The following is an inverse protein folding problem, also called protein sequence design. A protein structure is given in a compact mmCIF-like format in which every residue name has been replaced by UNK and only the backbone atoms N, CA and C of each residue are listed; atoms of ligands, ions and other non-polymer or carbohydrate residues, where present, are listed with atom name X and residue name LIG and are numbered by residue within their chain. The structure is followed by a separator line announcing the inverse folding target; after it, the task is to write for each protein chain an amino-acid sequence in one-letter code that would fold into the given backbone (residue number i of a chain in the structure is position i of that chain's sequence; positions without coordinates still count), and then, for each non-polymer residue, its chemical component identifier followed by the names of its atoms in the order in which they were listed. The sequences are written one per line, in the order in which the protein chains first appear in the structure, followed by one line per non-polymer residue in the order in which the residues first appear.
data_IF_060353496222
#
_entry.id   IF_060353496222
#
_cell.length_a   1.000
_cell.length_b   1.000
_cell.length_c   1.000
_cell.angle_alpha   90.00
_cell.angle_beta   90.00
_cell.angle_gamma   90.00
#
_symmetry.space_group_name_H-M   'P 1'
#
loop_
_entity.id
_entity.type
_entity.pdbx_description
1 polymer ?
#
# COMPACT_ATOMS: atom_id res chain seq x y z
N UNK A 1 28.99 -28.51 -26.98
CA UNK A 1 28.44 -27.55 -26.33
C UNK A 1 28.38 -28.24 -25.06
N UNK A 2 29.13 -28.56 -23.94
CA UNK A 2 29.10 -29.27 -22.75
C UNK A 2 28.51 -28.75 -21.36
N UNK A 3 27.42 -29.21 -20.78
CA UNK A 3 26.95 -29.09 -19.93
C UNK A 3 28.15 -29.23 -18.53
N UNK A 4 28.44 -28.35 -17.24
CA UNK A 4 29.04 -28.51 -15.64
C UNK A 4 28.06 -27.75 -14.97
N UNK A 5 26.82 -28.24 -14.34
CA UNK A 5 27.31 -28.54 -13.18
C UNK A 5 27.94 -27.16 -12.38
N UNK A 6 27.59 -26.73 -11.35
CA UNK A 6 27.53 -25.83 -9.98
C UNK A 6 26.70 -27.12 -8.85
N UNK A 7 27.79 -27.39 -7.81
CA UNK A 7 27.25 -27.88 -6.83
C UNK A 7 26.59 -27.21 -5.58
N UNK A 8 25.49 -28.41 -4.90
CA UNK A 8 24.81 -27.48 -3.99
C UNK A 8 25.85 -28.17 -2.63
N UNK A 9 25.83 -26.84 -1.85
CA UNK A 9 26.98 -26.68 -0.54
C UNK A 9 25.71 -26.59 0.39
N UNK A 10 24.85 -27.37 1.19
CA UNK A 10 24.16 -27.05 2.36
C UNK A 10 25.48 -27.06 3.38
N UNK A 11 25.41 -25.95 4.03
CA UNK A 11 25.73 -25.88 5.07
C UNK A 11 24.42 -25.92 6.54
N UNK A 12 24.45 -27.00 7.23
CA UNK A 12 23.80 -26.93 8.70
C UNK A 12 24.32 -26.59 9.54
N UNK A 13 24.58 -25.46 10.60
CA UNK A 13 24.58 -26.00 12.18
C UNK A 13 23.21 -25.14 12.71
N UNK A 14 22.64 -26.48 13.47
CA UNK A 14 21.79 -26.33 14.43
C UNK A 14 23.10 -25.18 15.64
N UNK A 15 22.14 -24.22 16.17
CA UNK A 15 22.00 -24.57 17.71
C UNK A 15 21.16 -23.01 18.54
N UNK A 16 20.34 -22.71 18.90
CA UNK A 16 19.89 -21.91 19.71
C UNK A 16 19.92 -21.01 20.49
N UNK A 17 18.53 -20.01 20.40
CA UNK A 17 18.74 -18.92 21.80
C UNK A 17 19.10 -17.76 20.96
N UNK A 18 17.73 -16.72 20.71
CA UNK A 18 17.34 -15.83 21.17
C UNK A 18 16.22 -15.39 20.68
N UNK A 19 15.09 -14.59 21.98
CA UNK A 19 13.88 -14.39 21.35
C UNK A 19 13.55 -13.07 20.18
N UNK A 20 13.17 -13.68 19.43
CA UNK A 20 12.33 -13.20 18.57
C UNK A 20 11.31 -12.45 19.14
N UNK A 21 11.46 -11.31 19.49
CA UNK A 21 10.45 -9.82 19.78
C UNK A 21 9.71 -9.97 18.48
N UNK A 22 8.64 -10.79 18.38
CA UNK A 22 7.91 -10.22 17.29
C UNK A 22 6.64 -9.39 17.55
N UNK A 23 7.35 -7.99 17.01
CA UNK A 23 6.49 -6.76 17.19
C UNK A 23 5.55 -6.74 16.23
N UNK A 24 4.09 -7.28 17.06
CA UNK A 24 2.99 -7.58 16.02
C UNK A 24 2.44 -6.19 15.89
N UNK A 25 2.88 -5.66 14.86
CA UNK A 25 2.19 -4.61 14.21
C UNK A 25 0.78 -4.32 14.00
N UNK A 26 -0.41 -4.24 14.74
CA UNK A 26 -1.85 -3.66 14.05
C UNK A 26 -1.88 -2.72 13.54
N UNK A 27 -1.71 -2.49 12.20
CA UNK A 27 -2.99 -1.66 11.33
C UNK A 27 -4.53 -1.28 11.73
N UNK A 28 -5.23 -0.56 12.05
CA UNK A 28 -6.80 -0.82 12.38
C UNK A 28 -6.98 0.10 11.09
N UNK A 29 -7.69 -0.12 10.25
CA UNK A 29 -8.41 1.01 9.11
C UNK A 29 -9.92 1.07 9.88
N UNK A 30 -10.16 1.82 10.79
CA UNK A 30 -10.76 2.62 11.72
C UNK A 30 -11.61 3.43 10.71
N UNK A 31 -13.18 3.17 10.45
CA UNK A 31 -14.36 3.95 10.27
C UNK A 31 -14.33 5.27 10.51
N UNK A 32 -13.52 6.55 11.12
CA UNK A 32 -14.17 7.72 11.43
C UNK A 32 -15.38 8.37 11.41
N UNK A 33 -16.22 8.83 11.68
CA UNK A 33 -16.69 9.66 11.72
C UNK A 33 -16.48 11.25 11.92
N UNK A 34 -15.83 11.48 10.90
CA UNK A 34 -15.48 12.83 10.34
C UNK A 34 -16.78 14.49 10.24
N UNK A 35 -16.66 15.33 11.14
CA UNK A 35 -17.72 16.19 11.10
C UNK A 35 -17.67 16.54 9.50
N UNK A 36 -17.31 16.15 8.42
CA UNK A 36 -17.75 16.39 6.86
C UNK A 36 -17.64 15.36 6.15
N UNK A 37 -17.95 14.18 6.13
CA UNK A 37 -17.93 13.07 5.23
C UNK A 37 -18.45 11.74 5.74
N UNK A 38 -18.18 10.42 4.98
CA UNK A 38 -17.97 9.69 5.20
C UNK A 38 -16.35 9.55 4.79
N UNK A 39 -15.28 8.52 5.16
CA UNK A 39 -13.86 8.70 4.75
C UNK A 39 -13.03 7.36 5.06
N UNK A 40 -12.41 7.06 4.31
CA UNK A 40 -11.82 5.72 4.51
C UNK A 40 -10.59 6.53 5.51
N UNK A 41 -10.16 6.13 6.47
CA UNK A 41 -8.60 6.48 7.01
C UNK A 41 -7.86 5.57 6.60
N UNK A 42 -6.78 5.80 6.26
CA UNK A 42 -5.35 4.80 6.08
C UNK A 42 -4.44 5.63 7.20
N UNK A 43 -4.25 4.72 8.18
CA UNK A 43 -3.24 5.02 8.81
C UNK A 43 -1.49 4.35 8.58
N UNK A 44 -0.52 5.21 9.20
CA UNK A 44 0.91 5.06 9.19
C UNK A 44 1.50 5.53 10.38
N UNK A 45 2.11 4.64 10.94
CA UNK A 45 3.41 4.82 11.48
C UNK A 45 4.20 5.04 10.96
N UNK A 46 4.79 6.38 11.17
CA UNK A 46 6.10 7.27 10.86
C UNK A 46 6.95 6.62 12.11
N UNK A 47 8.12 6.04 12.01
CA UNK A 47 8.81 5.56 12.81
C UNK A 47 9.89 6.78 12.54
N UNK A 48 10.45 7.69 13.62
CA UNK A 48 10.78 8.52 13.60
C UNK A 48 12.07 8.08 13.58
N UNK A 49 13.24 8.04 12.76
CA UNK A 49 14.41 7.50 12.51
C UNK A 49 15.76 8.08 14.20
N UNK A 50 15.29 9.34 14.74
CA UNK A 50 15.90 9.72 16.13
C UNK A 50 15.67 8.48 17.12
N UNK A 51 14.41 7.93 16.90
CA UNK A 51 13.82 7.46 18.13
C UNK A 51 14.32 5.90 18.24
N UNK A 52 15.24 5.61 16.73
CA UNK A 52 15.36 4.12 16.74
C UNK A 52 17.38 4.36 17.48
N UNK A 53 17.58 5.07 17.44
CA UNK A 53 19.14 5.30 18.24
C UNK A 53 18.76 5.41 19.43
N UNK A 54 17.88 5.34 19.92
CA UNK A 54 17.91 5.27 21.78
C UNK A 54 17.90 3.69 22.03
N UNK A 55 18.02 3.20 21.23
CA UNK A 55 18.45 1.87 21.82
C UNK A 55 19.86 1.20 21.85
N UNK A 56 20.60 1.96 21.21
CA UNK A 56 22.38 1.97 21.39
C UNK A 56 23.02 2.68 22.37
N UNK A 57 22.15 3.45 23.25
CA UNK A 57 23.10 4.38 24.42
C UNK A 57 24.10 2.87 25.51
N UNK A 58 25.23 2.97 25.20
CA UNK A 58 26.19 2.43 26.27
C UNK A 58 26.71 3.53 26.84
N UNK A 59 27.29 3.39 28.48
CA UNK A 59 27.81 4.39 28.76
C UNK A 59 28.93 4.17 28.26
N UNK A 60 30.24 5.32 28.85
CA UNK A 60 32.04 5.27 28.68
C UNK A 60 32.08 3.75 28.92
N UNK A 61 31.82 2.88 29.80
CA UNK A 61 31.98 1.83 30.16
C UNK A 61 31.61 0.71 29.03
N UNK A 62 30.30 0.61 28.14
CA UNK A 62 29.75 -0.62 27.02
C UNK A 62 28.70 -0.88 28.04
N UNK A 63 28.26 -0.32 29.42
CA UNK A 63 27.24 -1.32 29.76
C UNK A 63 25.56 -0.82 29.36
N UNK A 64 24.64 -1.64 29.24
CA UNK A 64 23.34 -0.88 28.67
C UNK A 64 22.87 0.29 29.80
N UNK A 65 22.61 1.62 29.42
CA UNK A 65 21.93 1.93 30.20
C UNK A 65 20.46 2.45 30.90
N UNK A 66 20.36 1.77 31.98
CA UNK A 66 18.82 1.67 32.48
C UNK A 66 17.71 2.73 32.22
N UNK A 67 16.73 2.03 32.03
CA UNK A 67 15.57 3.25 31.59
C UNK A 67 15.24 4.27 32.38
N UNK A 68 15.79 5.13 33.75
CA UNK A 68 15.76 5.42 34.23
C UNK A 68 16.69 6.84 34.54
N UNK A 69 17.38 6.92 33.52
CA UNK A 69 18.14 8.18 33.75
C UNK A 69 17.89 8.60 31.72
N UNK A 70 17.45 8.07 30.97
CA UNK A 70 16.55 9.00 30.05
C UNK A 70 16.21 10.10 29.87
N UNK A 71 16.55 11.41 29.85
CA UNK A 71 16.13 12.54 29.97
C UNK A 71 14.50 12.33 29.51
N UNK A 72 13.50 12.66 30.25
CA UNK A 72 12.25 13.40 30.24
C UNK A 72 11.81 13.68 28.47
N UNK A 73 12.78 13.70 26.96
CA UNK A 73 12.55 13.96 25.87
C UNK A 73 12.46 12.88 25.39
N UNK A 74 12.50 11.52 26.01
CA UNK A 74 12.66 10.48 24.99
C UNK A 74 10.87 9.92 25.00
N UNK A 75 9.85 10.74 24.69
CA UNK A 75 8.43 10.65 24.77
C UNK A 75 7.92 10.99 23.71
N UNK A 76 8.90 10.56 22.24
CA UNK A 76 7.80 11.36 21.44
C UNK A 76 7.49 9.38 20.62
N UNK A 77 6.53 8.85 21.34
CA UNK A 77 6.02 8.34 20.29
C UNK A 77 5.35 7.85 19.32
N UNK A 78 5.93 7.83 18.02
CA UNK A 78 5.71 8.61 16.46
C UNK A 78 4.09 8.94 16.39
N UNK A 79 4.20 10.35 15.71
CA UNK A 79 3.28 10.46 15.43
C UNK A 79 2.17 9.75 14.40
N UNK A 80 1.37 9.65 14.37
CA UNK A 80 0.15 8.76 13.47
C UNK A 80 -0.44 9.69 13.02
N UNK A 81 0.21 9.32 11.31
CA UNK A 81 0.16 10.00 10.30
C UNK A 81 -1.60 9.53 9.69
N UNK A 82 -2.28 10.53 9.22
CA UNK A 82 -3.75 9.32 8.39
C UNK A 82 -4.02 9.98 7.47
N UNK A 83 -4.20 9.67 6.14
CA UNK A 83 -4.59 9.93 4.60
C UNK A 83 -6.26 9.77 4.58
N UNK A 84 -6.45 10.66 4.94
CA UNK A 84 -8.28 10.71 4.64
C UNK A 84 -8.81 10.83 3.01
N UNK A 85 -9.65 9.55 3.14
CA UNK A 85 -9.92 9.35 1.44
C UNK A 85 -11.64 9.48 1.27
N UNK A 86 -11.57 10.61 0.80
CA UNK A 86 -13.62 10.57 0.51
C UNK A 86 -13.91 10.10 -0.25
N UNK A 87 -13.22 10.14 -1.54
CA UNK A 87 -14.07 9.83 -2.93
C UNK A 87 -13.20 8.60 -3.20
N UNK A 88 -13.50 7.75 -4.21
CA UNK A 88 -12.62 6.82 -5.72
C UNK A 88 -12.90 7.50 -6.58
N UNK A 89 -11.42 8.01 -7.22
CA UNK A 89 -10.84 8.61 -8.44
C UNK A 89 -10.90 7.88 -9.08
N UNK A 90 -11.49 7.12 -10.33
CA UNK A 90 -11.78 6.10 -11.31
C UNK A 90 -11.07 6.64 -12.28
N UNK A 91 -9.34 6.19 -13.02
CA UNK A 91 -9.10 6.82 -13.73
C UNK A 91 -9.47 6.47 -15.25
N UNK A 92 -9.57 7.63 -15.84
CA UNK A 92 -10.00 7.86 -17.41
C UNK A 92 -8.63 7.09 -18.35
N UNK A 93 -7.65 7.02 -17.81
CA UNK A 93 -6.33 6.15 -18.31
C UNK A 93 -6.29 5.01 -18.47
N UNK A 94 -6.91 4.38 -17.71
CA UNK A 94 -7.09 2.81 -17.82
C UNK A 94 -8.33 1.96 -18.86
N UNK A 95 -7.75 0.80 -18.33
CA UNK A 95 -9.43 -0.02 -19.67
C UNK A 95 -10.11 0.16 -19.92
N UNK A 96 -11.08 0.26 -20.27
CA UNK A 96 -12.73 0.67 -20.33
C UNK A 96 -13.53 -0.74 -20.29
N UNK A 97 -14.68 -0.20 -19.44
CA UNK A 97 -15.26 -1.17 -18.87
C UNK A 97 -15.94 -2.59 -20.13
N UNK A 98 -15.73 -1.68 -20.93
CA UNK A 98 -15.66 -2.66 -22.44
C UNK A 98 -14.95 -3.56 -22.14
N UNK A 99 -13.68 -3.71 -21.78
CA UNK A 99 -12.64 -4.33 -21.86
C UNK A 99 -12.70 -5.27 -20.60
N UNK A 100 -13.36 -4.51 -19.30
CA UNK A 100 -13.18 -5.25 -18.62
C UNK A 100 -14.33 -6.28 -18.41
N UNK A 101 -15.19 -6.64 -19.14
CA UNK A 101 -15.81 -8.05 -19.12
C UNK A 101 -15.36 -9.30 -20.02
N UNK A 102 -14.23 -8.55 -21.00
CA UNK A 102 -13.88 -9.79 -21.71
C UNK A 102 -12.03 -10.43 -21.12
N UNK A 103 -11.88 -9.76 -20.22
CA UNK A 103 -9.92 -9.97 -19.84
C UNK A 103 -9.73 -10.05 -18.23
N UNK A 104 -8.57 -10.51 -18.15
CA UNK A 104 -8.51 -10.32 -15.89
C UNK A 104 -7.76 -9.08 -16.06
N UNK A 105 -8.22 -8.08 -15.52
CA UNK A 105 -7.48 -6.95 -15.20
C UNK A 105 -6.53 -7.03 -13.41
N UNK A 106 -5.62 -6.08 -13.78
CA UNK A 106 -4.81 -5.73 -12.64
C UNK A 106 -5.45 -3.96 -12.19
N UNK A 107 -5.59 -3.88 -11.08
CA UNK A 107 -6.07 -2.80 -10.40
C UNK A 107 -5.39 -2.08 -9.17
N UNK A 108 -5.06 -0.78 -9.06
CA UNK A 108 -4.35 -0.05 -7.81
C UNK A 108 -5.35 1.08 -7.43
N UNK A 109 -5.39 1.44 -5.85
CA UNK A 109 -5.75 2.49 -5.40
C UNK A 109 -4.47 3.08 -5.25
N UNK A 110 -4.23 4.47 -5.35
CA UNK A 110 -2.88 5.08 -4.31
C UNK A 110 -3.50 6.65 -3.36
N UNK A 111 -3.09 6.41 -2.72
CA UNK A 111 -3.53 7.24 -1.03
C UNK A 111 -2.64 8.33 -1.08
N UNK A 112 -1.60 8.34 -1.83
CA UNK A 112 -0.24 9.75 -1.86
C UNK A 112 -0.82 10.56 -3.20
N UNK A 113 -0.57 11.76 -2.18
CA UNK A 113 -1.17 12.82 -3.26
C UNK A 113 0.00 13.15 -4.39
N UNK A 114 -0.07 13.55 -5.41
CA UNK A 114 0.71 13.90 -6.51
C UNK A 114 -0.03 15.15 -7.90
N UNK A 115 0.45 16.39 -7.54
CA UNK A 115 0.20 17.35 -7.84
C UNK A 115 0.57 17.91 -8.99
N UNK A 116 1.65 17.97 -9.37
CA UNK A 116 2.93 18.18 -10.41
C UNK A 116 3.74 17.14 -10.84
N UNK A 117 2.97 15.80 -11.14
CA UNK A 117 4.20 14.98 -11.03
C UNK A 117 4.42 14.93 -12.95
N UNK A 118 5.44 14.85 -13.28
CA UNK A 118 5.87 15.08 -14.89
C UNK A 118 6.71 13.39 -15.04
N UNK A 119 5.97 12.56 -15.85
CA UNK A 119 6.23 11.14 -16.26
C UNK A 119 7.70 11.44 -16.87
N UNK A 120 8.87 10.91 -16.63
CA UNK A 120 10.11 10.84 -16.90
C UNK A 120 10.46 10.39 -18.75
N UNK A 121 9.40 9.63 -19.11
CA UNK A 121 9.66 8.87 -20.26
C UNK A 121 8.34 9.62 -21.53
N UNK A 122 7.14 10.07 -21.36
CA UNK A 122 6.42 10.86 -22.00
C UNK A 122 6.16 11.74 -21.82
N UNK A 123 6.40 12.62 -20.73
CA UNK A 123 6.70 14.05 -20.74
C UNK A 123 5.25 14.13 -19.98
N UNK A 124 4.42 13.31 -19.98
CA UNK A 124 3.00 13.78 -19.56
C UNK A 124 2.97 14.05 -18.04
N UNK A 125 1.98 15.10 -17.84
CA UNK A 125 1.81 15.28 -16.45
C UNK A 125 0.72 14.60 -15.68
N UNK A 126 0.94 14.30 -14.65
CA UNK A 126 -0.16 13.22 -14.09
C UNK A 126 -0.68 13.93 -12.42
N UNK A 127 -2.16 14.05 -12.04
CA UNK A 127 -2.40 14.57 -11.33
C UNK A 127 -3.06 13.32 -10.40
N UNK A 128 -2.90 12.76 -8.87
CA UNK A 128 -3.05 11.99 -8.62
C UNK A 128 -3.99 12.73 -6.73
N UNK A 129 -4.91 12.49 -6.60
CA UNK A 129 -5.18 12.45 -5.51
C UNK A 129 -5.60 11.62 -4.45
N UNK A 130 -5.86 11.76 -2.93
CA UNK A 130 -6.39 10.36 -2.86
C UNK A 130 -7.04 9.39 -2.92
N UNK A 131 -7.19 8.42 -2.76
CA UNK A 131 -8.06 7.30 -3.52
C UNK A 131 -8.16 7.24 -4.96
N UNK A 132 -7.22 7.37 -5.49
CA UNK A 132 -7.24 6.89 -7.06
C UNK A 132 -7.37 5.75 -7.80
N UNK A 133 -7.83 5.67 -8.32
CA UNK A 133 -8.08 4.00 -8.54
C UNK A 133 -7.73 3.95 -10.31
N UNK A 134 -6.67 3.04 -10.64
CA UNK A 134 -6.27 2.89 -11.33
C UNK A 134 -6.33 1.46 -12.00
N UNK A 135 -6.98 0.94 -13.17
CA UNK A 135 -7.29 -0.09 -13.94
C UNK A 135 -7.06 -0.61 -15.00
N UNK A 136 -6.45 -1.83 -15.32
CA UNK A 136 -5.95 -2.17 -16.82
C UNK A 136 -5.91 -3.60 -16.89
N UNK A 137 -5.85 -3.90 -17.88
CA UNK A 137 -6.26 -5.17 -18.94
C UNK A 137 -4.91 -5.84 -18.47
N UNK A 138 -4.71 -7.15 -17.74
CA UNK A 138 -3.37 -7.54 -17.01
C UNK A 138 -2.37 -7.78 -17.86
N UNK A 139 -2.88 -8.15 -19.37
CA UNK A 139 -1.89 -8.50 -20.39
C UNK A 139 -1.10 -7.00 -20.91
N UNK A 140 -1.79 -6.10 -20.70
CA UNK A 140 -1.33 -5.39 -21.08
C UNK A 140 0.21 -4.61 -20.35
N UNK A 141 0.10 -4.57 -19.25
CA UNK A 141 0.85 -4.30 -17.53
C UNK A 141 2.33 -5.53 -17.85
N UNK A 142 1.61 -6.98 -18.20
CA UNK A 142 2.40 -7.71 -17.78
C UNK A 142 4.36 -7.51 -18.18
N UNK A 143 4.91 -7.83 -17.35
CA UNK A 143 6.71 -7.95 -17.82
C UNK A 143 6.57 -6.45 -18.03
N UNK A 144 6.13 -5.44 -17.96
CA UNK A 144 6.48 -4.16 -17.87
C UNK A 144 7.48 -3.49 -16.58
N UNK A 145 7.37 -4.21 -15.73
CA UNK A 145 8.21 -4.34 -14.56
C UNK A 145 9.17 -5.28 -13.73
N UNK A 146 10.28 -4.73 -13.58
CA UNK A 146 11.04 -5.87 -12.50
C UNK A 146 10.64 -5.99 -11.05
N UNK A 147 9.84 -5.63 -10.67
CA UNK A 147 9.01 -5.42 -9.06
C UNK A 147 8.15 -6.02 -9.35
N UNK A 148 7.96 -7.30 -9.68
CA UNK A 148 6.28 -8.20 -9.40
C UNK A 148 5.50 -7.90 -11.16
N UNK A 149 4.78 -8.92 -11.44
CA UNK A 149 5.02 -9.14 -12.74
C UNK A 149 3.91 -8.16 -13.52
N UNK A 150 2.59 -7.77 -12.56
CA UNK A 150 1.49 -7.77 -12.74
C UNK A 150 0.63 -6.30 -11.99
N UNK A 151 1.07 -6.33 -10.60
CA UNK A 151 0.72 -5.17 -9.73
C UNK A 151 2.47 -3.55 -10.26
N UNK A 152 3.54 -4.53 -10.51
CA UNK A 152 4.34 -3.42 -10.72
C UNK A 152 4.41 -3.12 -12.01
N UNK A 153 4.06 -4.03 -13.11
CA UNK A 153 3.90 -3.26 -14.45
C UNK A 153 2.44 -2.74 -14.31
N UNK A 154 1.64 -2.55 -13.74
CA UNK A 154 0.60 -1.69 -13.85
C UNK A 154 1.14 -0.10 -13.18
N UNK A 155 1.76 -0.24 -12.01
CA UNK A 155 2.59 0.67 -11.64
C UNK A 155 3.36 1.82 -12.26
N UNK A 156 4.37 0.93 -12.84
CA UNK A 156 4.99 1.68 -14.49
C UNK A 156 4.51 1.81 -15.52
N UNK A 157 3.14 1.06 -15.84
CA UNK A 157 2.24 1.77 -17.01
C UNK A 157 1.94 3.06 -16.61
N UNK A 158 1.65 3.97 -15.41
CA UNK A 158 1.12 4.91 -14.84
C UNK A 158 1.80 5.71 -14.71
N UNK A 159 2.78 5.55 -13.76
CA UNK A 159 4.10 6.47 -13.74
C UNK A 159 5.88 6.46 -14.38
N UNK A 160 5.78 5.40 -15.53
CA UNK A 160 7.10 5.07 -16.09
C UNK A 160 8.42 5.34 -14.96
N UNK A 161 8.02 4.96 -13.83
CA UNK A 161 9.41 4.17 -12.94
C UNK A 161 8.76 3.28 -11.70
N UNK A 162 9.64 2.58 -11.30
CA UNK A 162 9.32 1.45 -10.42
C UNK A 162 8.92 1.69 -9.25
N UNK A 163 7.86 0.54 -8.23
CA UNK A 163 7.61 1.23 -7.23
C UNK A 163 8.57 1.60 -6.26
N UNK A 164 9.70 0.87 -6.21
CA UNK A 164 10.27 1.36 -5.05
C UNK A 164 11.41 2.68 -5.31
N UNK A 165 10.99 3.36 -6.67
CA UNK A 165 11.62 4.62 -6.93
C UNK A 165 10.91 6.00 -6.41
N UNK A 166 9.38 5.71 -6.46
CA UNK A 166 8.33 6.76 -5.65
C UNK A 166 7.57 6.49 -4.34
N UNK A 167 7.72 5.20 -3.88
CA UNK A 167 7.62 4.77 -2.74
C UNK A 167 6.31 5.30 -2.40
N UNK A 168 5.02 5.37 -3.31
CA UNK A 168 3.89 5.61 -2.74
C UNK A 168 3.00 4.67 -2.25
N UNK A 169 2.03 5.15 -0.85
CA UNK A 169 1.12 4.02 -0.29
C UNK A 169 0.09 3.74 -1.27
N UNK A 170 0.32 2.82 -1.49
CA UNK A 170 -0.80 1.76 -2.95
C UNK A 170 -1.55 0.69 -2.11
N UNK A 171 -2.21 0.25 -2.97
CA UNK A 171 -2.54 -0.73 -2.74
C UNK A 171 -3.33 -1.60 -3.74
N UNK A 172 -3.04 -2.80 -4.08
CA UNK A 172 -3.45 -3.44 -5.43
C UNK A 172 -4.33 -4.54 -5.12
N UNK A 173 -5.14 -4.65 -6.24
CA UNK A 173 -6.49 -5.47 -6.61
C UNK A 173 -6.28 -6.03 -7.66
N UNK A 174 -6.64 -7.00 -8.20
CA UNK A 174 -7.13 -7.40 -9.91
C UNK A 174 -8.53 -8.13 -9.94
N UNK A 175 -9.52 -8.44 -10.91
CA UNK A 175 -10.01 -8.73 -11.20
C UNK A 175 -9.64 -10.40 -12.42
N UNK A 176 -9.76 -11.74 -11.80
CA UNK A 176 -9.21 -12.48 -12.62
C UNK A 176 -11.17 -13.95 -12.43
N UNK A 177 -11.09 -14.16 -13.63
CA UNK A 177 -12.28 -14.70 -14.05
C UNK A 177 -13.57 -14.07 -13.51
N UNK A 178 -13.77 -13.10 -13.98
CA UNK A 178 -14.82 -12.28 -13.31
C UNK A 178 -14.83 -11.59 -11.99
N UNK A 179 -13.87 -12.07 -11.10
CA UNK A 179 -13.91 -11.98 -9.87
C UNK A 179 -12.92 -11.22 -9.04
N UNK A 180 -13.25 -10.13 -8.49
CA UNK A 180 -12.45 -9.57 -7.45
C UNK A 180 -11.70 -9.92 -6.33
N UNK A 181 -10.39 -10.14 -6.81
CA UNK A 181 -9.21 -10.26 -5.34
C UNK A 181 -8.64 -8.93 -5.14
N UNK A 182 -8.87 -8.24 -3.95
CA UNK A 182 -8.08 -7.49 -2.93
C UNK A 182 -6.57 -8.00 -2.32
N UNK A 183 -5.47 -8.64 -3.36
CA UNK A 183 -4.66 -8.73 -2.29
C UNK A 183 -3.24 -8.28 -3.18
N UNK A 184 -1.96 -7.76 -3.04
CA UNK A 184 -0.79 -7.64 -3.69
C UNK A 184 0.29 -7.32 -2.56
N UNK A 185 1.32 -8.68 -2.73
CA UNK A 185 2.53 -8.15 -2.44
C UNK A 185 3.25 -6.87 -2.74
N UNK A 186 3.52 -6.46 -3.97
CA UNK A 186 4.22 -5.78 -4.67
C UNK A 186 3.77 -3.78 -3.46
N UNK A 187 2.41 -3.89 -3.80
CA UNK A 187 1.66 -2.49 -3.56
C UNK A 187 1.64 -2.31 -2.25
N UNK A 188 0.89 -3.47 -1.49
CA UNK A 188 0.19 -3.55 0.10
C UNK A 188 1.60 -3.49 0.94
N UNK A 189 2.73 -4.29 0.74
CA UNK A 189 3.85 -4.45 1.73
C UNK A 189 5.01 -3.99 1.64
N UNK A 190 5.52 -2.44 0.67
CA UNK A 190 6.61 -2.29 0.92
C UNK A 190 6.42 -1.01 1.31
N UNK A 191 5.74 -0.31 1.39
CA UNK A 191 5.61 1.29 1.62
C UNK A 191 5.95 1.28 3.40
N UNK A 192 6.82 1.40 3.92
CA UNK A 192 7.58 1.87 5.34
C UNK A 192 6.38 1.84 5.87
N UNK A 193 6.10 1.87 7.04
CA UNK A 193 5.30 2.90 7.77
C UNK A 193 3.59 2.86 7.73
N UNK A 194 3.02 2.06 6.27
CA UNK A 194 2.18 2.44 5.91
C UNK A 194 1.30 0.79 5.68
N UNK A 195 1.90 0.14 6.28
CA UNK A 195 1.38 -1.48 5.89
C UNK A 195 1.49 -2.38 7.64
N UNK A 196 0.67 -3.31 7.61
CA UNK A 196 0.31 -4.42 8.44
C UNK A 196 1.17 -5.24 8.15
N UNK A 197 2.01 -5.58 6.73
CA UNK A 197 3.09 -6.68 6.46
C UNK A 197 1.61 -7.37 5.60
N UNK A 198 0.12 -7.39 6.04
CA UNK A 198 -1.03 -8.13 5.48
C UNK A 198 -0.88 -7.70 3.86
N UNK A 199 -1.00 -8.88 3.03
CA UNK A 199 -1.10 -8.51 1.64
C UNK A 199 -2.48 -8.47 1.18
N UNK A 200 -3.51 -8.64 2.00
CA UNK A 200 -5.06 -8.71 1.83
C UNK A 200 -5.47 -6.86 2.12
N UNK A 201 -6.05 -6.53 1.31
CA UNK A 201 -6.77 -4.81 1.84
C UNK A 201 -8.05 -5.44 2.97
N UNK A 202 -8.32 -4.42 3.42
CA UNK A 202 -9.08 -3.85 4.69
C UNK A 202 -10.50 -4.59 4.15
N UNK A 203 -11.21 -5.41 4.86
CA UNK A 203 -12.32 -5.37 4.29
C UNK A 203 -13.89 -4.34 4.32
N UNK A 204 -12.92 -3.09 5.07
CA UNK A 204 -14.30 -2.14 5.00
C UNK A 204 -13.97 -1.03 3.76
N UNK A 205 -12.56 -1.07 3.11
CA UNK A 205 -11.93 -0.55 1.76
C UNK A 205 -12.56 -1.32 0.97
N UNK A 206 -12.48 -3.25 0.60
CA UNK A 206 -12.95 -3.97 -0.32
C UNK A 206 -14.00 -3.44 -0.54
N UNK A 207 -14.89 -3.13 0.47
CA UNK A 207 -16.60 -3.13 0.44
C UNK A 207 -17.13 -1.43 -0.34
N UNK A 208 -16.11 -0.18 -0.10
CA UNK A 208 -16.44 0.69 -0.68
C UNK A 208 -15.57 0.86 -1.98
N UNK A 209 -14.52 0.22 -1.99
CA UNK A 209 -14.24 -0.20 -3.12
C UNK A 209 -15.15 -0.93 -4.67
N UNK A 210 -15.56 -1.74 -4.14
CA UNK A 210 -16.53 -3.15 -5.06
C UNK A 210 -17.94 -1.89 -5.42
N UNK A 211 -18.46 -1.06 -4.40
CA UNK A 211 -19.57 -0.29 -4.95
C UNK A 211 -18.78 1.06 -6.14
N UNK A 212 -17.61 1.61 -5.57
CA UNK A 212 -17.19 2.27 -6.87
C UNK A 212 -17.43 1.77 -8.33
N UNK A 213 -16.42 0.89 -8.12
CA UNK A 213 -16.49 -0.01 -9.43
C UNK A 213 -17.97 -0.20 -10.16
N UNK A 214 -19.07 -1.48 -8.83
CA UNK A 214 -19.68 -1.29 -9.99
C UNK A 214 -20.82 -0.08 -10.29
N UNK A 215 -20.55 1.04 -9.65
CA UNK A 215 -20.92 2.64 -9.87
C UNK A 215 -20.45 2.16 -11.63
N UNK A 216 -19.15 2.68 -11.94
CA UNK A 216 -18.50 2.95 -12.82
C UNK A 216 -18.62 1.66 -13.86
N UNK A 217 -19.07 0.55 -13.63
CA UNK A 217 -19.05 0.19 -14.62
C UNK A 217 -20.58 -0.13 -15.32
N UNK A 218 -21.63 0.48 -14.09
CA UNK A 218 -22.76 0.98 -14.81
C UNK A 218 -22.67 2.43 -15.50
N UNK A 219 -21.93 3.07 -15.86
CA UNK A 219 -21.94 4.79 -16.28
C UNK A 219 -21.98 5.65 -15.39
N UNK A 220 -21.20 5.39 -14.33
CA UNK A 220 -21.36 6.34 -12.41
C UNK A 220 -20.48 7.27 -13.61
N UNK A 221 -20.29 8.71 -12.50
CA UNK A 221 -19.13 9.10 -12.62
C UNK A 221 -17.94 9.20 -11.91
N UNK A 222 -16.58 9.83 -12.71
CA UNK A 222 -15.66 9.81 -11.95
C UNK A 222 -15.19 9.45 -10.50
N UNK A 223 -15.80 10.14 -9.86
CA UNK A 223 -15.59 10.76 -8.72
C UNK A 223 -16.94 9.76 -7.52
N UNK A 224 -16.46 8.74 -7.35
CA UNK A 224 -17.20 8.23 -6.62
C UNK A 224 -17.10 8.42 -4.79
N UNK A 225 -18.28 8.85 -4.43
CA UNK A 225 -18.19 9.64 -3.06
C UNK A 225 -18.14 8.50 -2.14
N UNK A 226 -17.43 8.27 -0.75
CA UNK A 226 -17.65 7.21 -0.55
C UNK A 226 -18.19 7.25 0.80
N UNK A 227 -19.50 6.44 0.96
CA UNK A 227 -21.08 6.45 1.27
C UNK A 227 -20.77 6.11 2.99
N UNK A 228 -21.76 6.95 3.89
CA UNK A 228 -22.03 6.57 5.16
C UNK A 228 -22.52 5.19 5.22
N UNK A 229 -22.13 4.65 5.89
CA UNK A 229 -22.68 3.29 6.48
C UNK A 229 -23.86 3.94 7.47
N UNK A 230 -25.11 4.39 6.73
CA UNK A 230 -26.38 4.68 7.75
C UNK A 230 -26.77 3.78 8.35
N UNK A 231 -26.47 3.27 9.55
CA UNK A 231 -26.20 2.51 10.52
C UNK A 231 -25.13 2.13 11.03
N UNK A 232 -24.81 2.64 12.19
CA UNK A 232 -24.15 2.38 13.56
C UNK A 232 -24.49 3.36 14.14
N UNK A 233 -25.54 3.60 14.82
CA UNK A 233 -25.90 4.29 16.14
C UNK A 233 -26.47 2.30 16.69
N UNK A 234 -25.42 1.73 17.70
CA UNK A 234 -25.89 0.98 18.59
C UNK A 234 -24.75 1.73 19.62
N UNK A 235 -25.92 1.94 20.21
CA UNK A 235 -25.85 2.60 22.35
C UNK A 235 -24.36 2.66 22.31
#
# INVERSE_FOLDING_TARGET
MVFKNLEFIMNRKDSDSSSDDEIQYKLATKKHNTKNGAAIQIQGIHQNPDVVVAQQFKDAEGNPKQPQDIPSAVKNMGEQEQIEVTHFHLSCQGSSVAEWKKQNLAGMIIYSELMDYTRPISGKNLRIRPGYVYIKASQEVKALSREGQVHGGLFYSLFEQQPSDLKLVTSGFARVDGKWKFNSITLSTKTEGWHDSDKEMSAPEQKELKKALKHWEKGGEQNYAIQRDAKCSVF
#
